data_IF_786810243055
#
_entry.id   IF_786810243055
#
_cell.length_a   1.000
_cell.length_b   1.000
_cell.length_c   1.000
_cell.angle_alpha   90.00
_cell.angle_beta   90.00
_cell.angle_gamma   90.00
#
_symmetry.space_group_name_H-M   'P 1'
#
loop_
_entity.id
_entity.type
_entity.pdbx_description
1 polymer ?
#
# COMPACT_ATOMS: atom_id res chain seq x y z
N UNK A 1 -15.36 -0.38 -15.98
CA UNK A 1 -14.71 -0.78 -14.69
C UNK A 1 -13.06 0.20 -14.43
N UNK A 2 -12.69 0.20 -13.00
CA UNK A 2 -11.48 0.94 -13.19
C UNK A 2 -10.70 0.26 -13.30
N UNK A 3 -9.45 1.12 -13.71
CA UNK A 3 -8.02 0.68 -14.63
C UNK A 3 -7.61 -0.73 -13.59
N UNK A 4 -6.85 -1.50 -14.11
CA UNK A 4 -5.88 -2.49 -13.64
C UNK A 4 -5.17 -1.83 -12.44
N UNK A 5 -4.58 -0.73 -12.55
CA UNK A 5 -3.85 0.21 -12.05
C UNK A 5 -4.00 0.72 -10.72
N UNK A 6 -5.66 1.38 -10.64
CA UNK A 6 -6.03 1.60 -9.79
C UNK A 6 -7.06 0.23 -8.68
N UNK A 7 -7.03 -0.77 -9.51
CA UNK A 7 -7.53 -2.15 -8.74
C UNK A 7 -6.00 -2.74 -7.89
N UNK A 8 -4.97 -2.72 -8.33
CA UNK A 8 -3.61 -2.94 -7.76
C UNK A 8 -3.78 -1.94 -6.61
N UNK A 9 -3.99 -0.94 -6.91
CA UNK A 9 -4.11 0.92 -5.68
C UNK A 9 -5.01 0.13 -4.53
N UNK A 10 -5.71 -0.29 -5.15
CA UNK A 10 -6.52 -0.71 -3.84
C UNK A 10 -6.22 -1.96 -3.29
N UNK A 11 -5.12 -2.93 -3.57
CA UNK A 11 -4.81 -3.53 -2.97
C UNK A 11 -5.35 -5.40 -3.30
N UNK A 12 -6.28 -5.28 -4.75
CA UNK A 12 -6.33 -5.74 -5.41
C UNK A 12 -5.55 -6.52 -6.64
N UNK A 13 -6.15 -7.92 -6.68
CA UNK A 13 -5.61 -8.81 -8.15
C UNK A 13 -7.16 -9.32 -8.12
N UNK A 14 -7.18 -9.59 -9.70
CA UNK A 14 -7.80 -10.63 -10.55
C UNK A 14 -7.83 -11.77 -10.33
N UNK A 15 -9.77 -12.40 -10.13
CA UNK A 15 -9.72 -14.04 -10.19
C UNK A 15 -9.54 -14.99 -10.97
N UNK A 16 -9.79 -13.90 -12.40
CA UNK A 16 -9.57 -14.24 -14.16
C UNK A 16 -11.48 -14.57 -14.03
N UNK A 17 -12.23 -14.24 -13.32
CA UNK A 17 -13.82 -14.50 -13.64
C UNK A 17 -14.31 -12.67 -13.35
N UNK A 18 -14.73 -13.10 -14.63
CA UNK A 18 -15.71 -11.38 -14.75
C UNK A 18 -14.47 -10.23 -14.56
N UNK A 19 -15.28 -9.58 -13.69
CA UNK A 19 -15.14 -7.87 -13.11
C UNK A 19 -14.42 -7.91 -11.95
N UNK A 20 -14.03 -9.51 -11.37
CA UNK A 20 -14.10 -9.59 -9.92
C UNK A 20 -12.64 -9.54 -9.83
N UNK A 21 -12.63 -8.99 -8.62
CA UNK A 21 -11.11 -8.83 -7.78
C UNK A 21 -11.30 -9.52 -6.06
N UNK A 22 -10.01 -9.53 -5.75
CA UNK A 22 -9.72 -10.13 -4.53
C UNK A 22 -8.80 -9.60 -3.84
N UNK A 23 -8.83 -9.22 -2.56
CA UNK A 23 -7.93 -8.42 -1.20
C UNK A 23 -6.49 -9.62 -1.60
N UNK A 24 -5.34 -8.82 -1.24
CA UNK A 24 -4.41 -9.57 -0.52
C UNK A 24 -4.29 -10.31 0.82
N UNK A 25 -4.85 -9.30 1.56
CA UNK A 25 -4.80 -9.05 2.95
C UNK A 25 -6.10 -10.13 3.90
N UNK A 26 -7.19 -9.46 3.02
CA UNK A 26 -8.48 -9.92 4.19
C UNK A 26 -9.71 -10.74 2.93
N UNK A 27 -9.47 -11.00 2.21
CA UNK A 27 -9.88 -11.61 0.85
C UNK A 27 -11.51 -11.29 0.62
N UNK A 28 -11.63 -10.12 0.71
CA UNK A 28 -13.01 -9.15 0.33
C UNK A 28 -12.71 -9.32 -0.87
N UNK A 29 -13.87 -9.53 -1.50
CA UNK A 29 -14.01 -10.16 -3.15
C UNK A 29 -15.27 -8.97 -3.63
N UNK A 30 -14.82 -8.49 -4.33
CA UNK A 30 -15.78 -7.19 -4.98
C UNK A 30 -15.75 -7.05 -6.69
N UNK A 31 -17.42 -7.02 -7.44
CA UNK A 31 -17.30 -7.13 -8.61
C UNK A 31 -18.32 -6.49 -9.17
N UNK A 32 -18.72 -6.42 -10.71
CA UNK A 32 -19.63 -5.62 -10.97
C UNK A 32 -19.42 -3.86 -10.65
N UNK A 33 -18.21 -3.74 -11.02
CA UNK A 33 -17.80 -1.96 -11.08
C UNK A 33 -18.38 -0.90 -11.72
N UNK A 34 -18.86 -0.24 -11.78
CA UNK A 34 -18.94 0.96 -12.01
C UNK A 34 -17.92 1.91 -12.51
N UNK A 35 -17.66 2.28 -13.63
CA UNK A 35 -17.07 3.02 -14.18
C UNK A 35 -16.84 4.37 -14.12
N UNK A 36 -16.18 5.26 -13.34
CA UNK A 36 -15.79 6.49 -13.27
C UNK A 36 -17.09 7.23 -12.11
N UNK A 37 -17.65 6.25 -11.13
CA UNK A 37 -17.85 6.01 -10.37
C UNK A 37 -16.70 5.73 -8.86
N UNK A 38 -17.30 3.72 -8.80
CA UNK A 38 -16.52 3.44 -8.23
C UNK A 38 -15.24 3.51 -7.92
N UNK A 39 -14.66 4.11 -6.72
CA UNK A 39 -12.98 3.96 -6.33
C UNK A 39 -12.48 2.62 -5.44
N UNK A 40 -11.34 1.71 -5.76
CA UNK A 40 -11.29 0.89 -5.44
C UNK A 40 -10.71 0.74 -4.51
N UNK A 41 -10.39 2.19 -3.74
CA UNK A 41 -9.75 2.00 -2.72
C UNK A 41 -10.92 2.81 -1.39
N UNK A 42 -11.70 3.28 -1.59
CA UNK A 42 -12.88 3.48 -1.11
C UNK A 42 -13.59 2.47 -0.85
N UNK A 43 -13.76 2.19 -1.84
CA UNK A 43 -14.67 0.48 -1.66
C UNK A 43 -14.45 -0.54 -0.59
N UNK A 44 -12.75 -0.69 -0.60
CA UNK A 44 -12.22 -1.30 0.24
C UNK A 44 -12.34 -0.91 1.32
N UNK A 45 -11.69 0.74 1.78
CA UNK A 45 -11.80 0.99 3.31
C UNK A 45 -13.54 0.93 3.70
N UNK A 46 -14.68 1.49 3.12
CA UNK A 46 -16.02 1.03 2.95
C UNK A 46 -16.32 -0.34 3.95
N UNK A 47 -15.63 -1.06 2.73
CA UNK A 47 -16.18 -3.04 3.40
C UNK A 47 -15.47 -3.70 4.01
N UNK A 48 -14.23 -3.51 4.13
CA UNK A 48 -13.47 -3.48 5.28
C UNK A 48 -12.02 -3.07 5.81
N UNK A 49 -12.58 -2.18 6.30
CA UNK A 49 -11.86 -1.07 7.02
C UNK A 49 -11.05 -1.45 8.05
N UNK A 50 -10.97 -2.65 8.80
CA UNK A 50 -10.04 -3.72 9.94
C UNK A 50 -9.02 -3.95 8.77
N UNK A 51 -9.36 -4.12 7.59
CA UNK A 51 -7.94 -5.15 6.82
C UNK A 51 -6.43 -4.26 6.87
N UNK A 52 -5.64 -5.40 7.10
CA UNK A 52 -4.37 -4.70 7.58
C UNK A 52 -3.42 -3.64 6.41
N UNK A 53 -3.84 -4.44 4.99
CA UNK A 53 -3.78 -3.24 3.72
C UNK A 53 -4.71 -1.88 4.05
N UNK A 54 -5.73 -1.58 4.31
CA UNK A 54 -6.55 -0.65 4.85
C UNK A 54 -6.33 -0.10 5.87
N UNK A 55 -5.90 -0.41 6.74
CA UNK A 55 -4.97 0.27 8.24
C UNK A 55 -3.71 0.93 7.59
N UNK A 56 -3.05 0.25 7.35
CA UNK A 56 -1.81 0.44 6.28
C UNK A 56 -1.74 2.35 5.65
N UNK A 57 -2.89 1.67 4.63
CA UNK A 57 -2.97 3.35 3.87
C UNK A 57 -3.19 4.56 4.97
N UNK A 58 -4.37 4.13 5.81
CA UNK A 58 -4.90 5.43 6.47
C UNK A 58 -3.95 6.04 7.17
N UNK A 59 -3.12 5.53 8.03
CA UNK A 59 -1.97 5.41 8.62
C UNK A 59 -1.10 6.44 8.16
N UNK A 60 -0.87 6.30 6.68
CA UNK A 60 0.23 7.33 6.04
C UNK A 60 -0.60 8.45 5.10
N UNK A 61 -1.76 8.50 5.64
CA UNK A 61 -2.60 10.18 5.34
C UNK A 61 -2.81 10.85 6.47
N UNK A 62 -2.21 10.54 7.81
CA UNK A 62 -2.56 11.24 8.95
C UNK A 62 -0.83 12.58 8.79
N UNK A 63 -1.16 13.58 8.54
CA UNK A 63 0.40 14.39 8.57
C UNK A 63 0.48 14.42 10.45
N UNK A 64 1.81 13.31 10.57
CA UNK A 64 2.31 12.42 11.39
C UNK A 64 2.62 13.70 12.45
N UNK A 65 1.86 13.92 13.84
CA UNK A 65 2.80 14.91 14.84
C UNK A 65 3.73 14.65 14.91
N UNK A 66 4.89 15.38 14.13
CA UNK A 66 6.21 15.37 14.31
C UNK A 66 6.66 14.62 15.76
N UNK A 67 6.96 13.24 16.28
CA UNK A 67 7.54 13.51 17.34
C UNK A 67 9.25 13.28 16.76
N UNK A 68 10.07 14.63 16.88
CA UNK A 68 11.38 14.26 17.27
C UNK A 68 11.59 13.95 18.32
N UNK A 69 12.49 12.98 18.45
CA UNK A 69 13.44 11.90 19.56
C UNK A 69 14.43 12.18 18.75
N UNK A 70 15.29 13.04 19.75
CA UNK A 70 16.78 12.94 20.05
C UNK A 70 17.69 13.45 19.01
N UNK A 71 17.53 14.71 19.00
CA UNK A 71 19.08 15.16 18.63
C UNK A 71 20.02 14.82 19.51
N UNK A 72 21.48 14.29 18.98
CA UNK A 72 22.08 14.72 19.71
C UNK A 72 23.33 15.70 18.80
N UNK A 73 23.70 16.86 19.39
CA UNK A 73 24.61 17.38 18.39
C UNK A 73 25.68 16.87 19.72
N UNK A 74 26.76 16.40 18.38
CA UNK A 74 28.30 16.58 18.76
C UNK A 74 28.89 17.31 17.92
N UNK A 75 29.47 18.33 18.32
CA UNK A 75 30.32 19.39 17.19
C UNK A 75 31.80 18.74 16.90
N UNK A 76 32.35 18.35 15.62
CA UNK A 76 33.96 18.75 14.98
C UNK A 76 34.28 17.37 15.14
N UNK A 77 35.40 16.55 14.31
CA UNK A 77 36.55 16.87 13.76
C UNK A 77 36.75 15.98 12.49
N UNK A 78 36.76 16.27 11.15
CA UNK A 78 37.95 15.41 10.19
C UNK A 78 36.78 13.89 9.34
N UNK A 79 36.69 14.08 8.24
CA UNK A 79 36.96 14.31 7.27
C UNK A 79 36.06 14.01 6.09
N UNK A 80 35.87 14.97 5.21
CA UNK A 80 35.18 14.91 3.94
C UNK A 80 33.86 14.64 3.56
N UNK A 81 33.32 15.66 3.38
CA UNK A 81 32.33 16.11 2.73
C UNK A 81 31.79 15.39 0.84
N UNK A 82 30.77 14.49 0.67
CA UNK A 82 29.78 15.25 -0.65
C UNK A 82 28.11 14.28 -0.74
N UNK A 83 27.59 15.35 -0.81
CA UNK A 83 26.45 15.27 -1.04
C UNK A 83 25.20 14.58 -1.23
N UNK A 84 23.90 15.17 -0.75
CA UNK A 84 22.97 14.54 -0.64
C UNK A 84 22.06 13.94 -1.48
N UNK A 85 22.07 12.47 -1.33
CA UNK A 85 21.02 12.26 -2.09
C UNK A 85 19.47 11.57 -1.47
N UNK A 86 18.29 11.85 -1.75
CA UNK A 86 16.89 11.82 -1.47
C UNK A 86 16.82 10.05 -1.85
N UNK A 87 17.07 9.49 -0.06
CA UNK A 87 16.25 8.10 -0.05
C UNK A 87 14.44 8.42 0.32
N UNK A 88 14.04 8.85 -0.03
CA UNK A 88 12.83 8.78 0.17
C UNK A 88 12.17 7.14 0.19
N UNK A 89 13.05 6.37 0.56
CA UNK A 89 12.34 4.61 0.55
C UNK A 89 11.35 4.53 2.04
N UNK A 90 10.66 5.39 1.67
CA UNK A 90 9.26 5.35 2.89
C UNK A 90 9.25 3.74 2.87
N UNK A 91 9.29 3.17 4.20
CA UNK A 91 10.05 1.63 4.69
C UNK A 91 8.61 0.66 4.88
N UNK A 92 8.80 -0.14 3.51
CA UNK A 92 7.79 -1.33 3.57
C UNK A 92 7.75 -2.05 4.81
N UNK A 93 8.34 -1.77 5.95
CA UNK A 93 8.36 -2.44 7.02
C UNK A 93 7.16 -2.61 7.83
N UNK A 94 6.26 -2.03 7.55
CA UNK A 94 5.45 -1.76 8.90
C UNK A 94 4.22 -3.17 8.03
N UNK A 95 4.17 -3.61 6.71
CA UNK A 95 3.25 -4.42 6.60
C UNK A 95 3.96 -5.64 6.78
N UNK A 96 5.04 -5.93 6.84
CA UNK A 96 5.99 -7.33 6.96
C UNK A 96 5.47 -8.46 8.25
N UNK A 97 5.19 -7.74 9.22
CA UNK A 97 3.91 -8.04 10.63
C UNK A 97 2.95 -9.08 10.22
N UNK A 98 2.16 -8.71 9.53
CA UNK A 98 0.88 -8.96 8.80
C UNK A 98 1.01 -10.03 7.35
N UNK A 99 0.87 -11.17 7.62
CA UNK A 99 0.85 -12.37 6.41
C UNK A 99 -0.16 -12.11 5.76
N UNK A 100 0.37 -11.95 4.18
CA UNK A 100 -0.42 -11.82 3.03
C UNK A 100 -1.59 -13.20 2.84
N UNK A 101 -2.54 -12.88 2.96
CA UNK A 101 -3.78 -14.35 2.58
C UNK A 101 -3.18 -15.21 0.80
N UNK A 102 -2.52 -14.02 -0.02
CA UNK A 102 -2.50 -14.73 -1.14
C UNK A 102 -0.83 -13.95 -1.64
N UNK A 103 0.14 -15.18 -1.05
CA UNK A 103 1.22 -14.70 -1.20
C UNK A 103 1.91 -14.73 -2.36
N UNK A 104 1.29 -15.38 -3.51
CA UNK A 104 1.82 -15.75 -4.67
C UNK A 104 1.30 -14.41 -6.01
N UNK A 105 0.46 -13.61 -4.84
CA UNK A 105 0.08 -12.03 -5.77
C UNK A 105 0.60 -10.89 -5.12
N UNK A 106 1.76 -11.18 -4.00
CA UNK A 106 2.23 -10.10 -3.16
C UNK A 106 3.16 -9.30 -4.38
N UNK A 107 3.62 -9.86 -5.68
CA UNK A 107 4.45 -8.99 -6.32
C UNK A 107 3.74 -7.96 -6.93
N UNK A 108 3.58 -6.34 -7.79
CA UNK A 108 3.41 -6.08 -8.80
C UNK A 108 2.97 -6.82 -10.01
N UNK A 109 4.34 -7.28 -10.00
CA UNK A 109 4.01 -8.65 -11.29
C UNK A 109 3.00 -9.35 -11.42
N UNK A 110 2.90 -10.58 -10.34
CA UNK A 110 2.07 -11.62 -10.61
C UNK A 110 0.56 -10.98 -10.27
N UNK A 111 0.32 -9.36 -9.85
CA UNK A 111 -0.81 -8.60 -9.47
C UNK A 111 -1.10 -8.32 -11.17
N UNK A 112 -0.27 -7.58 -12.12
CA UNK A 112 -0.46 -7.21 -12.99
C UNK A 112 -0.90 -8.15 -14.34
N UNK A 113 -0.10 -9.69 -14.18
CA UNK A 113 -0.82 -10.66 -14.88
C UNK A 113 -1.84 -11.83 -14.66
N UNK A 114 -2.67 -10.84 -13.99
CA UNK A 114 -3.88 -11.28 -13.48
C UNK A 114 -5.26 -10.42 -14.46
N UNK A 115 -4.73 -9.02 -14.86
CA UNK A 115 -5.67 -8.24 -15.51
C UNK A 115 -5.29 -8.20 -16.90
#
# INVERSE_FOLDING_TARGET
MPTKEQMIIGGFFHCNVGDRVICLYCNLIYQQWQENIDDPVEIHKTLSPMCSYVQFMLTRTEPSSVLIVNEIVIDNIDHQATVLNNNNQVRFEQIVYTSPCHIAYISIPSRQATF
#
